data_IF_910372149840
#
_entry.id   IF_910372149840
#
_cell.length_a   1.000
_cell.length_b   1.000
_cell.length_c   1.000
_cell.angle_alpha   90.00
_cell.angle_beta   90.00
_cell.angle_gamma   90.00
#
_symmetry.space_group_name_H-M   'P 1'
#
loop_
_entity.id
_entity.type
_entity.pdbx_description
1 polymer ?
#
# COMPACT_ATOMS: atom_id res chain seq x y z
N UNK A 1 -12.87 9.99 26.78
CA UNK A 1 -13.34 9.16 25.93
C UNK A 1 -12.03 8.38 25.25
N UNK A 2 -12.51 6.68 25.08
CA UNK A 2 -10.94 5.93 24.96
C UNK A 2 -11.03 5.86 23.01
N UNK A 3 -9.98 5.62 23.09
CA UNK A 3 -9.60 5.87 21.58
C UNK A 3 -8.54 4.83 20.97
N UNK A 4 -9.11 3.59 20.47
CA UNK A 4 -8.21 2.63 20.21
C UNK A 4 -7.86 2.67 18.67
N UNK A 5 -6.57 2.27 18.45
CA UNK A 5 -6.08 2.35 16.72
C UNK A 5 -5.12 1.00 16.92
N UNK A 6 -5.39 0.35 15.61
CA UNK A 6 -4.80 -0.55 14.95
C UNK A 6 -3.60 -0.16 14.14
N UNK A 7 -2.68 0.01 14.33
CA UNK A 7 -1.12 1.11 14.04
C UNK A 7 -0.68 -0.11 12.88
N UNK A 8 -0.31 -0.38 12.23
CA UNK A 8 0.83 -1.18 10.94
C UNK A 8 1.58 -0.57 10.51
N UNK A 9 2.96 -0.74 9.85
CA UNK A 9 3.89 -0.47 8.97
C UNK A 9 4.44 -1.81 8.17
N UNK A 10 5.13 -1.20 7.53
CA UNK A 10 5.75 -2.06 6.50
C UNK A 10 6.68 -1.49 5.21
N UNK A 11 6.69 -2.06 4.22
CA UNK A 11 7.10 -1.83 2.83
C UNK A 11 6.67 -2.62 1.82
N UNK A 12 5.78 -1.72 0.75
CA UNK A 12 5.15 -2.41 -0.31
C UNK A 12 5.89 -1.97 -1.52
N UNK A 13 5.07 -2.51 -2.53
CA UNK A 13 6.18 -2.04 -3.82
C UNK A 13 4.16 -1.88 -4.42
N UNK A 14 4.43 -0.61 -5.33
CA UNK A 14 2.86 -0.09 -5.76
C UNK A 14 2.82 -1.11 -7.04
N UNK A 15 1.34 -1.43 -6.99
CA UNK A 15 0.96 -2.54 -8.21
C UNK A 15 0.59 -2.07 -9.19
N UNK A 16 0.15 -0.57 -8.95
CA UNK A 16 -0.34 0.05 -10.11
C UNK A 16 -0.21 1.45 -10.16
N UNK A 17 -0.44 2.62 -10.66
CA UNK A 17 0.28 3.83 -10.65
C UNK A 17 -1.22 4.04 -9.64
N UNK A 18 -0.75 5.26 -8.50
CA UNK A 18 -1.46 5.48 -7.85
C UNK A 18 -2.53 6.31 -8.07
N UNK A 19 -3.94 6.46 -7.95
CA UNK A 19 -4.67 7.17 -8.35
C UNK A 19 -5.37 8.29 -7.35
N UNK A 20 -6.00 9.66 -8.15
CA UNK A 20 -5.89 10.22 -6.51
C UNK A 20 -7.29 11.35 -7.39
N UNK A 21 -8.46 11.76 -6.26
CA UNK A 21 -9.13 12.19 -6.58
C UNK A 21 -9.96 13.34 -5.55
N UNK A 22 -10.88 14.12 -5.91
CA UNK A 22 -11.13 15.01 -5.47
C UNK A 22 -12.62 14.71 -4.23
N UNK A 23 -12.03 15.41 -2.85
CA UNK A 23 -13.86 14.91 -2.59
C UNK A 23 -14.11 16.13 -1.71
N UNK A 24 -15.10 16.09 -1.47
CA UNK A 24 -15.83 16.69 -0.42
C UNK A 24 -16.79 18.07 -1.27
N UNK A 25 -17.48 18.90 -0.92
CA UNK A 25 -18.34 20.21 -1.48
C UNK A 25 -17.42 20.98 -2.07
N UNK A 26 -18.43 22.33 -2.40
CA UNK A 26 -17.55 23.24 -2.92
C UNK A 26 -16.65 23.86 -1.77
N UNK A 27 -17.32 23.78 -0.32
CA UNK A 27 -16.58 24.65 0.48
C UNK A 27 -15.52 24.13 1.41
N UNK A 28 -15.55 22.52 1.03
CA UNK A 28 -14.40 21.75 1.94
C UNK A 28 -14.20 20.90 1.14
N UNK A 29 -13.21 20.65 0.03
CA UNK A 29 -12.26 19.81 -0.96
C UNK A 29 -10.88 18.98 -0.35
N UNK A 30 -11.10 17.90 -0.37
CA UNK A 30 -9.78 17.06 0.33
C UNK A 30 -9.52 16.26 -1.40
N UNK A 31 -8.39 15.97 -1.15
CA UNK A 31 -7.78 15.11 -2.30
C UNK A 31 -7.57 13.77 -1.11
N UNK A 32 -8.02 12.94 -2.12
CA UNK A 32 -7.27 11.27 -1.68
C UNK A 32 -7.01 10.57 -2.62
N UNK A 33 -5.93 10.17 -2.40
CA UNK A 33 -4.99 9.18 -2.97
C UNK A 33 -4.77 7.59 -2.98
N UNK A 34 -5.79 6.66 -3.52
CA UNK A 34 -6.14 5.25 -3.56
C UNK A 34 -4.89 4.45 -4.16
N UNK A 35 -4.61 3.59 -3.23
CA UNK A 35 -3.34 2.99 -4.20
C UNK A 35 -3.24 1.23 -2.95
N UNK A 36 -2.60 0.10 -4.29
CA UNK A 36 -2.75 -0.96 -2.94
C UNK A 36 -0.78 -0.90 -3.73
N UNK A 37 -0.50 -1.91 -2.34
CA UNK A 37 0.93 -2.27 -2.40
C UNK A 37 0.98 -3.71 -2.25
N UNK A 38 1.70 -4.64 -2.89
CA UNK A 38 2.27 -5.70 -2.59
C UNK A 38 3.25 -6.03 -1.70
N UNK A 39 2.84 -6.79 -1.05
CA UNK A 39 4.03 -7.05 0.21
C UNK A 39 4.08 -8.41 0.19
N UNK A 40 5.45 -8.62 -0.26
CA UNK A 40 6.15 -9.76 -0.68
C UNK A 40 6.05 -10.76 0.30
N UNK A 41 5.93 -12.00 1.04
CA UNK A 41 6.42 -12.85 1.77
C UNK A 41 7.20 -13.44 1.03
N UNK A 42 8.62 -14.45 1.80
CA UNK A 42 8.97 -15.45 1.02
C UNK A 42 9.01 -16.59 1.66
N UNK A 43 8.98 -17.94 1.62
CA UNK A 43 8.78 -19.23 2.29
C UNK A 43 9.32 -20.35 1.61
N UNK A 44 9.94 -21.04 1.86
CA UNK A 44 10.38 -22.27 1.72
C UNK A 44 9.10 -23.31 1.76
N UNK A 45 9.02 -23.90 0.13
CA UNK A 45 7.75 -24.99 -0.09
C UNK A 45 8.54 -25.72 -0.78
N UNK A 46 9.07 -27.27 -0.18
CA UNK A 46 9.49 -28.40 -0.63
C UNK A 46 10.84 -28.08 -0.67
N UNK A 47 11.68 -27.36 -0.24
CA UNK A 47 13.45 -27.22 -0.45
C UNK A 47 13.10 -26.35 -1.05
N UNK A 48 11.83 -25.08 -1.87
CA UNK A 48 12.22 -23.72 -2.63
C UNK A 48 11.93 -22.90 -1.82
N UNK A 49 12.57 -21.56 -2.24
CA UNK A 49 12.01 -20.52 -1.94
C UNK A 49 10.70 -19.99 -2.93
N UNK A 50 9.54 -19.64 -2.48
CA UNK A 50 8.59 -19.50 -3.42
C UNK A 50 7.74 -17.62 -2.66
N UNK A 51 7.93 -17.31 -3.92
CA UNK A 51 7.60 -16.03 -3.08
C UNK A 51 5.48 -16.12 -3.40
N UNK A 52 5.43 -15.39 -2.06
CA UNK A 52 3.58 -15.44 -1.67
C UNK A 52 3.40 -13.82 -1.81
N UNK A 53 2.78 -13.15 -2.64
CA UNK A 53 2.76 -11.87 -2.50
C UNK A 53 1.32 -11.47 -1.36
N UNK A 54 1.37 -10.44 -0.99
CA UNK A 54 -0.48 -10.14 0.33
C UNK A 54 -0.01 -8.81 -0.59
N UNK A 55 -1.98 -8.32 -1.22
CA UNK A 55 -2.17 -7.37 -1.88
C UNK A 55 -2.99 -6.57 -0.67
N UNK A 56 -3.11 -4.96 -0.42
CA UNK A 56 -3.73 -4.35 0.30
C UNK A 56 -3.75 -2.97 0.05
N UNK A 57 -4.78 -2.94 0.00
CA UNK A 57 -5.85 -1.42 -0.05
C UNK A 57 -4.94 -0.25 1.11
N UNK A 58 -4.81 1.19 0.35
CA UNK A 58 -4.04 2.06 1.12
C UNK A 58 -5.11 2.91 0.77
N UNK A 59 -4.79 4.38 1.34
CA UNK A 59 -5.43 5.61 1.11
C UNK A 59 -4.57 6.51 2.21
N UNK A 60 -4.22 8.10 1.46
CA UNK A 60 -3.57 9.22 1.91
C UNK A 60 -4.32 10.30 1.56
N UNK A 61 -4.37 11.33 2.14
CA UNK A 61 -5.28 12.57 2.38
C UNK A 61 -4.30 13.37 2.13
N UNK A 62 -5.18 14.69 1.17
CA UNK A 62 -4.79 15.93 1.29
C UNK A 62 -2.98 16.30 0.91
N UNK A 63 -2.14 16.80 1.32
CA UNK A 63 -1.07 17.08 0.57
C UNK A 63 -0.10 16.03 0.59
N UNK A 64 -0.60 14.67 1.73
CA UNK A 64 0.74 13.58 1.54
C UNK A 64 0.24 12.93 0.05
N UNK A 65 -1.40 12.80 -0.47
CA UNK A 65 -1.89 12.64 -1.24
C UNK A 65 -1.22 12.92 -2.46
N UNK A 66 -1.18 14.25 -3.39
CA UNK A 66 -0.27 15.20 -3.84
C UNK A 66 0.77 14.27 -3.98
N UNK A 67 1.83 14.27 -2.96
CA UNK A 67 3.10 13.89 -2.68
C UNK A 67 3.61 12.44 -3.23
N UNK A 68 2.21 11.34 -2.94
CA UNK A 68 2.06 10.12 -3.24
C UNK A 68 1.94 9.62 -5.10
N UNK A 69 1.26 10.83 -5.50
CA UNK A 69 1.02 10.62 -6.33
C UNK A 69 1.99 11.50 -7.28
N UNK A 70 2.15 12.24 -7.39
CA UNK A 70 3.01 12.95 -8.14
C UNK A 70 4.32 12.13 -8.09
N UNK A 71 5.23 11.50 -7.51
CA UNK A 71 6.14 10.81 -7.18
C UNK A 71 6.33 9.00 -7.05
N UNK A 72 5.22 8.32 -7.06
CA UNK A 72 5.16 6.97 -7.32
C UNK A 72 4.85 6.32 -7.89
N UNK A 73 5.16 5.54 -8.37
CA UNK A 73 4.35 4.92 -10.16
C UNK A 73 4.27 3.77 -9.68
N UNK A 74 3.71 2.50 -10.82
CA UNK A 74 3.98 1.08 -10.33
C UNK A 74 5.70 0.91 -10.53
N UNK A 75 5.47 -0.40 -9.41
CA UNK A 75 6.70 -1.15 -9.56
C UNK A 75 7.49 0.00 -8.24
N UNK A 76 7.55 1.20 -7.96
CA UNK A 76 8.07 1.85 -6.73
C UNK A 76 8.11 1.19 -5.16
N UNK A 77 8.61 1.61 -4.32
CA UNK A 77 8.56 1.11 -3.20
C UNK A 77 7.97 2.19 -2.11
N UNK A 78 7.42 1.87 -0.95
CA UNK A 78 6.74 2.80 -0.15
C UNK A 78 6.99 2.35 0.79
N UNK A 79 7.74 2.91 1.97
CA UNK A 79 7.84 2.88 3.40
C UNK A 79 6.84 3.26 4.03
N UNK A 80 5.60 2.62 4.86
CA UNK A 80 4.13 2.94 5.28
C UNK A 80 4.15 2.73 6.72
N UNK A 81 3.40 3.99 7.66
CA UNK A 81 2.98 3.74 8.79
C UNK A 81 1.54 4.14 8.62
N UNK A 82 0.32 2.91 9.14
CA UNK A 82 -0.54 3.10 8.75
C UNK A 82 -1.60 2.90 9.99
N UNK A 83 -2.98 2.94 9.74
CA UNK A 83 -4.15 3.49 10.73
C UNK A 83 -4.92 1.86 10.01
N UNK A 84 -5.43 0.71 10.67
CA UNK A 84 -6.29 0.01 9.94
C UNK A 84 -7.86 0.40 10.13
N UNK A 85 -8.16 0.55 9.13
CA UNK A 85 -9.76 1.18 8.87
C UNK A 85 -11.26 0.21 8.38
N UNK A 86 -11.95 0.56 8.52
CA UNK A 86 -12.94 -0.81 8.22
C UNK A 86 -14.01 0.80 6.82
N UNK A 87 -13.74 -0.24 5.88
CA UNK A 87 -15.04 0.83 4.93
C UNK A 87 -16.35 0.23 4.96
N UNK A 88 -17.40 0.83 4.92
CA UNK A 88 -18.54 0.32 4.87
C UNK A 88 -19.25 0.70 4.01
N UNK A 89 -20.05 -0.15 3.45
CA UNK A 89 -21.39 0.24 2.51
C UNK A 89 -22.25 -0.73 2.06
N UNK A 90 -23.30 -0.22 1.36
CA UNK A 90 -24.23 -1.16 1.19
C UNK A 90 -24.21 -1.87 -0.31
N UNK A 91 -24.15 -2.61 -0.64
CA UNK A 91 -24.16 -2.97 -2.36
C UNK A 91 -25.15 -2.31 -3.06
N UNK A 92 -24.79 -1.83 -4.01
CA UNK A 92 -25.80 -1.20 -4.85
C UNK A 92 -27.21 -1.79 -5.80
N UNK A 93 -26.93 -3.40 -5.55
CA UNK A 93 -28.00 -3.92 -6.45
C UNK A 93 -28.53 -5.25 -5.33
N UNK A 94 -27.76 -5.57 -4.15
CA UNK A 94 -28.56 -6.44 -3.49
C UNK A 94 -28.86 -5.67 -1.75
N UNK A 95 -28.61 -4.78 -1.88
CA UNK A 95 -28.54 -3.92 -0.49
C UNK A 95 -27.98 -4.19 0.61
N UNK A 96 -27.04 -5.26 0.58
CA UNK A 96 -26.80 -6.04 1.38
C UNK A 96 -25.05 -4.97 2.20
N UNK A 97 -25.23 -5.47 3.15
CA UNK A 97 -23.79 -4.68 4.25
C UNK A 97 -22.74 -5.21 3.30
N UNK A 98 -21.50 -4.59 3.09
CA UNK A 98 -20.26 -4.77 2.71
C UNK A 98 -19.19 -4.33 3.67
N UNK A 99 -17.98 -4.59 4.11
CA UNK A 99 -16.94 -3.89 4.34
C UNK A 99 -15.69 -4.37 3.98
N UNK A 100 -14.53 -3.19 4.07
CA UNK A 100 -13.61 -3.76 3.80
C UNK A 100 -12.46 -2.67 4.55
N UNK A 101 -11.31 -3.74 4.62
CA UNK A 101 -10.27 -3.02 5.13
C UNK A 101 -9.01 -2.09 4.81
N UNK A 102 -8.80 -0.97 4.84
CA UNK A 102 -8.09 0.01 4.46
C UNK A 102 -7.09 0.47 5.26
N UNK A 103 -5.87 0.81 4.83
CA UNK A 103 -4.94 1.46 5.42
C UNK A 103 -4.74 3.06 5.01
N UNK A 104 -5.02 3.58 6.16
CA UNK A 104 -4.81 5.11 5.97
C UNK A 104 -3.51 5.02 6.67
N UNK A 105 -2.53 5.75 5.81
CA UNK A 105 -1.28 6.06 5.58
C UNK A 105 -1.15 7.68 6.28
N UNK A 106 -0.66 7.39 7.82
CA UNK A 106 -0.37 8.10 8.47
C UNK A 106 1.04 8.92 8.42
N UNK A 107 2.37 8.25 8.03
CA UNK A 107 3.58 8.72 7.25
C UNK A 107 3.95 7.41 6.47
N UNK A 108 5.10 8.06 5.61
CA UNK A 108 5.33 7.55 4.71
C UNK A 108 7.08 7.80 4.82
N UNK A 109 7.86 7.33 4.28
CA UNK A 109 9.21 6.86 3.48
C UNK A 109 9.16 6.77 1.83
N UNK A 110 9.90 7.50 0.72
CA UNK A 110 9.77 7.09 -0.38
C UNK A 110 11.15 6.38 -0.23
N UNK A 111 11.18 4.95 -0.94
CA UNK A 111 12.66 4.13 -0.93
C UNK A 111 12.80 4.04 -1.95
N UNK A 112 14.25 3.76 -2.31
CA UNK A 112 14.46 3.77 -4.13
C UNK A 112 14.57 2.63 -4.62
N UNK A 113 14.10 2.24 -5.88
CA UNK A 113 13.42 1.29 -6.61
C UNK A 113 14.60 0.19 -6.59
N UNK A 114 15.64 0.66 -6.24
CA UNK A 114 16.42 -0.88 -6.08
C UNK A 114 16.64 -0.88 -7.63
N UNK A 115 18.29 -1.70 -7.75
CA UNK A 115 18.71 -1.57 -8.90
C UNK A 115 18.57 -3.32 -9.20
N UNK A 116 18.02 -3.54 -9.10
CA UNK A 116 17.78 -5.06 -9.44
C UNK A 116 17.04 -5.85 -10.02
N UNK A 117 17.52 -4.67 -10.17
CA UNK A 117 17.10 -4.98 -10.94
C UNK A 117 16.79 -5.93 -11.26
N UNK A 118 16.90 -5.79 -11.58
CA UNK A 118 16.79 -5.78 -11.82
C UNK A 118 16.27 -6.91 -11.79
N UNK A 119 16.52 -7.02 -12.70
CA UNK A 119 16.59 -7.96 -12.85
C UNK A 119 15.63 -8.69 -13.36
N UNK A 120 16.05 -8.44 -13.94
CA UNK A 120 15.13 -9.17 -14.44
C UNK A 120 15.07 -10.38 -14.00
N UNK A 121 15.13 -10.61 -13.44
CA UNK A 121 15.03 -11.36 -13.13
C UNK A 121 14.08 -12.09 -12.10
N UNK A 122 14.04 -11.16 -12.06
CA UNK A 122 14.10 -10.60 -10.91
C UNK A 122 13.76 -11.36 -10.07
N UNK A 123 14.23 -11.70 -10.38
CA UNK A 123 14.85 -12.19 -9.08
C UNK A 123 15.23 -12.01 -8.12
N UNK A 124 15.31 -11.76 -8.51
CA UNK A 124 16.09 -11.37 -7.57
C UNK A 124 16.52 -10.89 -7.32
N UNK A 125 16.47 -10.40 -6.97
CA UNK A 125 16.51 -9.84 -6.16
C UNK A 125 16.80 -9.58 -5.47
N UNK A 126 17.03 -9.54 -5.37
CA UNK A 126 16.68 -8.95 -4.55
C UNK A 126 17.10 -8.88 -3.82
N UNK A 127 17.32 -8.98 -3.69
CA UNK A 127 17.33 -8.32 -2.64
C UNK A 127 17.56 -8.62 -2.13
N UNK A 128 17.32 -8.17 -2.61
CA UNK A 128 17.21 -8.06 -1.10
C UNK A 128 17.07 -7.98 -0.94
N UNK A 129 17.37 -7.97 -0.48
CA UNK A 129 17.32 -8.02 0.43
C UNK A 129 17.14 -8.24 1.21
N UNK A 130 17.01 -8.17 0.82
CA UNK A 130 16.91 -8.23 1.36
C UNK A 130 16.94 -8.59 2.40
N UNK A 131 16.82 -8.96 2.04
CA UNK A 131 17.03 -8.88 3.03
C UNK A 131 16.73 -8.96 3.79
N UNK A 132 16.74 -8.24 3.49
CA UNK A 132 16.30 -8.06 4.60
C UNK A 132 15.28 -7.63 4.36
N UNK A 133 15.55 -7.87 4.55
CA UNK A 133 14.19 -7.02 5.20
C UNK A 133 13.68 -7.66 5.55
N UNK A 134 13.49 -7.18 5.56
CA UNK A 134 12.74 -7.47 7.09
C UNK A 134 12.25 -7.64 7.38
N UNK A 135 12.14 -7.88 7.29
CA UNK A 135 11.17 -8.51 8.55
C UNK A 135 11.16 -9.65 8.58
#
# INVERSE_FOLDING_TARGET
MEDYKMKTFGVGRFVADPTIQTVGDSERQSSVCKFSLAINEYRKVNGERKKFPHFFDFEVWDKAAELIHKWRKKGDLLEFYATARQQKWNDKETGEPRSKVVFRVDDFTFLPRGTSATTEDGESVEEPLEEGTPF
#
